data_IF_395847638358
#
_entry.id   IF_395847638358
#
_cell.length_a   1.000
_cell.length_b   1.000
_cell.length_c   1.000
_cell.angle_alpha   90.00
_cell.angle_beta   90.00
_cell.angle_gamma   90.00
#
_symmetry.space_group_name_H-M   'P 1'
#
loop_
_entity.id
_entity.type
_entity.pdbx_description
1 polymer ?
#
# COMPACT_ATOMS: atom_id res chain seq x y z
N UNK A 1 3.07 -14.46 -18.82
CA UNK A 1 2.74 -15.08 -17.59
C UNK A 1 3.39 -13.79 -16.61
N UNK A 2 3.05 -12.93 -15.92
CA UNK A 2 3.56 -12.25 -15.29
C UNK A 2 3.26 -11.99 -13.86
N UNK A 3 3.85 -12.80 -13.07
CA UNK A 3 3.46 -13.12 -11.64
C UNK A 3 4.53 -13.90 -11.06
N UNK A 4 4.98 -12.79 -9.74
CA UNK A 4 6.32 -13.61 -8.92
C UNK A 4 6.35 -14.99 -8.73
N UNK A 5 5.02 -15.67 -8.64
CA UNK A 5 4.56 -17.07 -8.58
C UNK A 5 5.19 -18.12 -9.82
N UNK A 6 5.32 -16.99 -11.02
CA UNK A 6 5.75 -18.24 -12.45
C UNK A 6 6.88 -17.65 -12.78
N UNK A 7 8.28 -17.43 -12.01
CA UNK A 7 9.37 -17.66 -12.43
C UNK A 7 9.89 -18.79 -12.57
N UNK A 8 10.79 -19.07 -13.37
CA UNK A 8 11.80 -20.13 -14.24
C UNK A 8 12.85 -20.34 -13.62
N UNK A 9 13.38 -21.57 -12.86
CA UNK A 9 14.46 -21.33 -12.23
C UNK A 9 15.26 -22.84 -12.74
N UNK A 10 16.35 -22.87 -13.06
CA UNK A 10 17.46 -24.33 -12.77
C UNK A 10 16.78 -25.24 -12.10
N UNK A 11 16.31 -26.58 -11.99
CA UNK A 11 16.49 -27.51 -11.26
C UNK A 11 17.07 -27.66 -10.05
N UNK A 12 18.88 -27.50 -10.47
CA UNK A 12 19.54 -27.48 -9.49
C UNK A 12 20.17 -26.42 -8.39
N UNK A 13 19.13 -25.42 -8.62
CA UNK A 13 18.75 -24.53 -7.37
C UNK A 13 18.08 -25.05 -6.06
N UNK A 14 17.51 -26.17 -6.30
CA UNK A 14 16.49 -26.59 -5.63
C UNK A 14 17.57 -27.68 -4.57
N UNK A 15 16.94 -28.22 -3.37
CA UNK A 15 17.40 -29.02 -2.76
C UNK A 15 16.08 -30.72 -2.56
N UNK A 16 16.12 -31.37 -2.16
CA UNK A 16 15.82 -32.49 -2.55
C UNK A 16 13.73 -32.40 -1.99
N UNK A 17 14.22 -31.20 -0.73
CA UNK A 17 12.82 -31.02 -0.15
C UNK A 17 12.43 -29.79 -1.04
N UNK A 18 12.68 -29.69 -1.98
CA UNK A 18 12.16 -28.20 -2.83
C UNK A 18 12.40 -26.72 -1.67
N UNK A 19 13.33 -26.84 -1.10
CA UNK A 19 14.02 -25.47 -0.90
C UNK A 19 15.03 -25.41 -1.78
N UNK A 20 15.29 -24.06 -1.83
CA UNK A 20 16.73 -23.37 -2.21
C UNK A 20 17.85 -24.21 -1.99
N UNK A 21 18.47 -24.22 -2.66
CA UNK A 21 20.23 -24.46 -2.31
C UNK A 21 20.85 -24.11 -3.05
N UNK A 22 21.06 -22.35 -2.52
CA UNK A 22 22.08 -21.10 -2.87
C UNK A 22 21.66 -20.59 -3.32
N UNK A 23 21.83 -19.51 -4.61
CA UNK A 23 20.98 -18.23 -4.87
C UNK A 23 20.13 -18.89 -6.82
N UNK A 24 19.38 -18.72 -6.58
CA UNK A 24 18.42 -18.25 -7.92
C UNK A 24 19.35 -18.42 -9.15
N UNK A 25 18.99 -19.36 -10.12
CA UNK A 25 19.89 -19.46 -11.41
C UNK A 25 18.32 -19.46 -12.18
N UNK A 26 18.18 -18.45 -12.65
CA UNK A 26 16.97 -17.78 -13.66
C UNK A 26 17.46 -17.58 -15.21
N UNK A 27 16.87 -17.37 -15.93
CA UNK A 27 16.86 -17.35 -17.63
C UNK A 27 16.96 -15.65 -17.89
N UNK A 28 17.11 -14.92 -16.88
CA UNK A 28 17.04 -12.89 -17.01
C UNK A 28 18.56 -12.93 -17.30
N UNK A 29 18.37 -11.43 -17.42
CA UNK A 29 20.06 -10.96 -18.08
C UNK A 29 20.68 -10.70 -16.79
N UNK A 30 20.75 -10.78 -15.84
CA UNK A 30 21.40 -10.66 -14.51
C UNK A 30 21.19 -11.93 -13.84
N UNK A 31 22.23 -12.18 -12.91
CA UNK A 31 22.51 -13.27 -11.99
C UNK A 31 22.41 -12.95 -10.43
N UNK A 32 22.44 -13.39 -9.82
CA UNK A 32 22.73 -13.49 -7.97
C UNK A 32 23.85 -13.81 -7.69
N UNK A 33 24.74 -12.56 -6.99
CA UNK A 33 26.14 -13.35 -7.02
C UNK A 33 26.74 -13.36 -5.41
N UNK A 34 25.89 -12.61 -4.54
CA UNK A 34 25.69 -12.09 -3.12
C UNK A 34 24.36 -11.52 -2.86
N UNK A 35 23.94 -12.81 -1.24
CA UNK A 35 22.46 -12.10 -0.62
C UNK A 35 23.06 -12.28 0.72
N UNK A 36 22.92 -11.21 1.30
CA UNK A 36 23.05 -10.80 2.86
C UNK A 36 21.43 -10.13 3.38
N UNK A 37 21.14 -11.25 4.15
CA UNK A 37 19.32 -10.60 4.20
C UNK A 37 19.67 -9.57 5.09
N UNK A 38 18.26 -8.89 5.03
CA UNK A 38 18.35 -7.76 5.76
C UNK A 38 19.46 -6.49 5.62
N UNK A 39 20.51 -6.75 4.39
CA UNK A 39 21.70 -5.91 4.21
C UNK A 39 21.91 -5.41 2.97
N UNK A 40 21.98 -6.36 1.81
CA UNK A 40 22.03 -6.16 0.52
C UNK A 40 22.25 -7.08 -0.18
N UNK A 41 22.04 -7.30 -1.78
CA UNK A 41 21.97 -8.25 -2.53
C UNK A 41 23.15 -7.25 -3.90
N UNK A 42 23.79 -8.45 -3.98
CA UNK A 42 24.29 -8.08 -5.72
C UNK A 42 23.97 -9.23 -6.54
N UNK A 43 23.72 -8.48 -8.23
CA UNK A 43 23.65 -8.89 -9.48
C UNK A 43 24.58 -8.48 -10.42
N UNK A 44 25.20 -9.84 -11.01
CA UNK A 44 25.89 -9.25 -12.11
C UNK A 44 25.23 -10.00 -13.69
N UNK A 45 25.67 -9.00 -14.95
CA UNK A 45 25.36 -9.08 -16.03
C UNK A 45 25.64 -10.69 -16.29
N UNK A 46 24.18 -11.79 -17.08
CA UNK A 46 24.82 -12.76 -17.34
C UNK A 46 25.05 -12.82 -18.33
N UNK A 47 26.28 -12.97 -19.15
CA UNK A 47 26.85 -12.76 -20.24
C UNK A 47 26.68 -13.24 -21.66
N UNK A 48 25.70 -14.59 -21.20
CA UNK A 48 24.84 -15.80 -21.97
C UNK A 48 23.68 -15.71 -21.63
N UNK A 49 23.05 -13.85 -21.48
CA UNK A 49 21.83 -14.22 -22.00
C UNK A 49 20.92 -13.99 -23.47
N UNK A 50 20.45 -14.76 -23.18
CA UNK A 50 19.36 -15.06 -24.87
C UNK A 50 19.14 -13.59 -25.61
N UNK A 51 18.56 -12.42 -24.55
CA UNK A 51 18.22 -11.26 -25.04
C UNK A 51 19.52 -10.01 -25.13
N UNK A 52 18.97 -9.04 -25.14
CA UNK A 52 19.76 -7.94 -25.28
C UNK A 52 20.25 -7.46 -23.69
N UNK A 53 21.80 -8.14 -23.68
CA UNK A 53 22.10 -8.04 -22.24
C UNK A 53 22.18 -6.55 -21.69
N UNK A 54 21.74 -6.61 -20.59
CA UNK A 54 21.72 -5.18 -19.51
C UNK A 54 23.00 -4.25 -19.91
N UNK A 55 22.75 -2.84 -19.58
CA UNK A 55 23.90 -2.48 -19.64
C UNK A 55 24.64 -1.89 -18.39
N UNK A 56 23.90 -2.00 -17.67
CA UNK A 56 25.46 -2.03 -16.06
C UNK A 56 25.63 -3.46 -15.89
N UNK A 57 27.02 -3.69 -15.90
CA UNK A 57 27.82 -4.66 -15.43
C UNK A 57 27.54 -5.44 -13.64
N UNK A 58 27.26 -4.53 -13.03
CA UNK A 58 26.67 -4.92 -11.34
C UNK A 58 25.22 -4.14 -11.05
N UNK A 59 25.16 -4.50 -10.08
CA UNK A 59 23.89 -3.92 -9.18
C UNK A 59 24.09 -4.39 -7.66
N UNK A 60 24.17 -3.21 -6.71
CA UNK A 60 24.33 -3.91 -5.42
C UNK A 60 23.25 -3.06 -5.12
N UNK A 61 22.59 -3.77 -4.72
CA UNK A 61 21.11 -3.29 -3.64
C UNK A 61 21.10 -3.21 -2.41
N UNK A 62 21.34 -1.93 -1.73
CA UNK A 62 21.42 -1.83 -0.37
C UNK A 62 19.90 -1.91 0.48
N UNK A 63 19.60 -2.72 1.53
CA UNK A 63 18.77 -2.52 2.43
C UNK A 63 19.07 -1.35 3.34
N UNK A 64 17.83 -0.47 2.80
CA UNK A 64 17.91 0.96 4.01
C UNK A 64 16.73 0.72 4.24
N UNK A 65 15.77 0.49 5.64
CA UNK A 65 14.48 0.69 5.88
C UNK A 65 13.64 2.28 5.92
N UNK A 66 14.57 3.03 6.47
CA UNK A 66 13.83 4.66 6.80
C UNK A 66 14.58 5.53 5.69
N UNK A 67 12.77 6.05 5.64
CA UNK A 67 12.96 6.41 4.08
C UNK A 67 14.00 7.88 4.08
N UNK A 68 14.32 8.78 5.08
CA UNK A 68 14.73 9.61 5.32
C UNK A 68 16.21 9.34 5.25
N UNK A 69 16.20 8.51 5.79
CA UNK A 69 18.02 7.67 5.58
C UNK A 69 18.13 7.31 4.27
N UNK A 70 17.37 6.90 2.89
CA UNK A 70 17.50 6.51 1.93
C UNK A 70 17.49 7.88 1.42
N UNK A 71 16.83 9.01 1.24
CA UNK A 71 17.09 10.08 0.34
C UNK A 71 18.09 10.72 0.79
N UNK A 72 18.58 10.90 2.11
CA UNK A 72 20.13 11.10 2.89
C UNK A 72 21.25 10.60 1.95
N UNK A 73 21.08 9.31 1.59
CA UNK A 73 22.26 8.11 1.21
C UNK A 73 22.34 8.55 -0.58
N UNK A 74 20.93 9.02 -0.94
CA UNK A 74 21.14 9.55 -2.41
C UNK A 74 21.64 10.92 -2.25
N UNK A 75 21.41 11.65 -1.83
CA UNK A 75 22.37 13.36 -1.61
C UNK A 75 23.48 13.19 -1.21
N UNK A 76 23.96 12.36 -0.44
CA UNK A 76 25.28 12.09 -0.21
C UNK A 76 25.47 11.13 -1.30
N UNK A 77 25.40 10.59 -2.37
CA UNK A 77 25.94 9.85 -3.59
C UNK A 77 26.53 8.57 -2.62
N UNK A 78 25.84 8.23 -1.69
CA UNK A 78 26.19 6.89 -1.48
C UNK A 78 25.59 5.63 -1.98
N UNK A 79 24.38 6.21 -2.61
CA UNK A 79 23.70 5.61 -3.56
C UNK A 79 23.16 5.89 -4.89
N UNK A 80 23.30 5.55 -6.16
CA UNK A 80 23.30 6.03 -7.84
C UNK A 80 21.79 6.39 -7.61
N UNK A 81 20.82 5.14 -7.17
CA UNK A 81 19.69 5.70 -7.46
C UNK A 81 18.74 4.96 -6.82
N UNK A 82 17.40 5.35 -6.59
CA UNK A 82 16.42 4.14 -5.44
C UNK A 82 15.36 3.52 -6.37
N UNK A 83 15.30 2.64 -6.11
CA UNK A 83 14.43 1.55 -7.01
C UNK A 83 13.25 0.69 -6.41
N UNK A 84 12.43 0.95 -5.58
CA UNK A 84 11.60 0.91 -4.49
C UNK A 84 9.86 1.63 -4.73
N UNK A 85 9.22 1.08 -4.40
CA UNK A 85 7.67 2.27 -4.56
C UNK A 85 7.69 2.49 -3.50
N UNK A 86 7.34 3.63 -2.88
CA UNK A 86 7.65 4.88 -1.99
C UNK A 86 9.08 4.49 -1.37
N UNK A 87 10.35 4.69 -2.23
CA UNK A 87 11.47 5.03 -1.77
C UNK A 87 11.56 6.07 -1.51
N UNK A 88 11.43 7.07 -1.45
CA UNK A 88 11.28 8.54 -1.19
C UNK A 88 9.71 8.79 -0.62
N UNK A 89 9.37 10.04 0.19
CA UNK A 89 8.35 10.63 0.16
C UNK A 89 7.57 11.29 -1.09
N UNK A 90 6.28 11.62 -1.09
CA UNK A 90 6.12 12.64 -1.97
C UNK A 90 6.59 14.01 -2.11
N UNK A 91 6.63 14.73 -1.27
CA UNK A 91 7.37 16.03 -0.56
C UNK A 91 9.36 16.08 -1.08
N UNK A 92 9.70 14.51 -0.73
CA UNK A 92 11.54 14.25 -0.89
C UNK A 92 11.47 14.25 -2.60
N UNK A 93 10.67 13.68 -3.57
CA UNK A 93 10.58 13.53 -4.76
C UNK A 93 10.31 15.04 -5.55
N UNK A 94 9.50 15.25 -5.40
CA UNK A 94 8.76 17.46 -4.82
C UNK A 94 10.50 17.81 -5.35
N UNK A 95 10.91 18.35 -3.77
CA UNK A 95 12.04 18.76 -3.58
C UNK A 95 13.01 18.48 -4.89
N UNK A 96 13.37 17.13 -5.31
CA UNK A 96 14.17 17.11 -6.40
C UNK A 96 14.03 17.13 -7.47
N UNK A 97 12.68 17.29 -7.80
CA UNK A 97 12.30 17.02 -9.38
C UNK A 97 12.58 18.00 -10.36
N UNK A 98 13.17 19.27 -10.02
CA UNK A 98 13.82 20.11 -10.70
C UNK A 98 15.23 20.37 -10.79
N UNK A 99 15.91 19.58 -10.08
CA UNK A 99 17.31 18.99 -9.26
C UNK A 99 18.01 18.60 -10.78
N UNK A 100 18.72 19.59 -11.98
CA UNK A 100 19.41 18.23 -13.06
C UNK A 100 20.17 17.54 -12.47
N UNK A 101 20.65 17.50 -11.33
CA UNK A 101 21.82 16.31 -10.66
C UNK A 101 20.75 14.67 -10.62
N UNK A 102 19.53 14.86 -10.48
CA UNK A 102 18.83 13.85 -10.48
C UNK A 102 17.67 13.86 -11.72
N UNK A 103 17.05 12.09 -11.81
CA UNK A 103 16.01 11.81 -12.73
C UNK A 103 15.16 11.44 -11.74
N UNK A 104 13.92 11.85 -11.58
CA UNK A 104 12.46 11.77 -11.26
C UNK A 104 12.04 11.26 -12.04
N UNK A 105 11.49 9.70 -11.80
CA UNK A 105 10.71 9.20 -12.98
C UNK A 105 9.52 9.10 -12.11
N UNK A 106 8.12 9.60 -12.32
CA UNK A 106 7.14 9.46 -11.86
C UNK A 106 5.98 8.48 -12.82
N UNK A 107 5.27 7.58 -12.54
CA UNK A 107 4.68 6.48 -13.36
C UNK A 107 3.45 6.02 -12.56
N UNK A 108 2.46 5.73 -13.21
CA UNK A 108 1.10 5.44 -12.70
C UNK A 108 1.61 4.08 -12.25
N UNK A 109 0.82 3.70 -11.50
CA UNK A 109 0.97 2.11 -10.55
C UNK A 109 -0.51 0.92 -10.34
N UNK A 110 -0.48 0.11 -10.55
CA UNK A 110 -1.41 -0.45 -10.28
C UNK A 110 -2.13 -0.78 -8.85
N UNK A 111 -1.50 0.02 -7.58
CA UNK A 111 -1.47 0.56 -6.78
C UNK A 111 -2.55 0.99 -6.42
N UNK A 112 -3.85 0.90 -5.37
CA UNK A 112 -3.85 1.54 -4.79
C UNK A 112 -4.44 1.85 -3.22
N UNK A 113 -4.43 3.12 -2.57
CA UNK A 113 -4.60 2.68 -0.89
C UNK A 113 -5.98 2.77 -0.61
N UNK A 114 -5.94 2.19 0.36
CA UNK A 114 -7.68 1.48 0.81
C UNK A 114 -7.24 2.11 2.35
N UNK A 115 -8.57 2.48 2.60
CA UNK A 115 -8.96 2.23 4.21
C UNK A 115 -10.00 1.60 4.20
N UNK A 116 -9.57 0.14 4.89
CA UNK A 116 -9.99 -0.71 5.15
C UNK A 116 -10.76 -0.52 6.79
N UNK A 117 -12.29 -1.03 6.91
CA UNK A 117 -13.12 -0.95 7.77
C UNK A 117 -13.36 -2.66 8.13
N UNK A 118 -13.68 -2.35 9.40
CA UNK A 118 -14.41 -3.70 9.88
C UNK A 118 -16.11 -3.82 9.87
N UNK A 119 -16.17 -4.17 8.55
CA UNK A 119 -17.42 -4.19 8.17
C UNK A 119 -18.42 -5.36 9.12
N UNK A 120 -17.83 -6.28 9.98
CA UNK A 120 -18.35 -7.04 10.92
C UNK A 120 -18.93 -6.47 12.17
N UNK A 121 -18.74 -5.37 12.66
CA UNK A 121 -18.52 -4.75 13.79
C UNK A 121 -19.20 -3.04 13.90
N UNK A 122 -19.81 -2.79 14.85
CA UNK A 122 -20.35 -1.97 15.29
C UNK A 122 -19.51 -0.42 14.92
N UNK A 123 -19.52 0.57 14.83
CA UNK A 123 -20.61 1.09 14.03
C UNK A 123 -20.49 0.81 12.05
N UNK A 124 -19.41 0.73 11.92
CA UNK A 124 -19.08 0.03 10.69
C UNK A 124 -19.97 -1.18 9.71
N UNK A 125 -20.01 -1.79 10.77
CA UNK A 125 -21.69 -3.23 10.27
C UNK A 125 -22.87 -2.36 10.21
N UNK A 126 -23.11 -1.30 9.96
CA UNK A 126 -23.97 -0.47 9.31
C UNK A 126 -23.38 0.44 7.77
N UNK A 127 -24.17 0.30 7.16
CA UNK A 127 -24.11 0.66 5.43
C UNK A 127 -23.53 2.11 5.56
N UNK A 128 -24.74 2.85 6.24
CA UNK A 128 -24.84 4.23 6.67
C UNK A 128 -23.36 5.12 7.19
N UNK A 129 -22.67 4.22 7.68
CA UNK A 129 -21.73 4.61 8.03
C UNK A 129 -20.36 4.50 7.50
N UNK A 130 -20.58 3.54 6.50
CA UNK A 130 -19.35 3.34 5.20
C UNK A 130 -19.42 4.32 4.47
N UNK A 131 -20.94 4.41 3.87
CA UNK A 131 -21.12 5.79 2.82
C UNK A 131 -21.13 7.06 3.50
N UNK A 132 -21.32 7.70 4.86
CA UNK A 132 -20.96 8.42 5.39
C UNK A 132 -19.24 9.12 5.84
N UNK A 133 -19.13 7.86 5.72
CA UNK A 133 -17.38 8.11 6.02
C UNK A 133 -17.02 8.39 4.14
N UNK A 134 -16.97 7.40 3.24
CA UNK A 134 -16.68 8.19 2.52
C UNK A 134 -17.16 9.35 1.58
N UNK A 135 -17.90 9.58 2.00
CA UNK A 135 -18.72 11.20 1.47
C UNK A 135 -18.02 12.43 2.24
N UNK A 136 -17.49 12.07 4.01
CA UNK A 136 -16.72 12.97 4.17
C UNK A 136 -15.38 13.29 4.13
N UNK A 137 -14.54 11.98 3.48
CA UNK A 137 -12.74 12.37 3.05
C UNK A 137 -12.60 13.14 1.61
N UNK A 138 -12.32 14.04 1.84
CA UNK A 138 -11.73 14.85 0.44
C UNK A 138 -10.41 14.06 -0.09
N UNK A 139 -10.55 13.32 -0.70
CA UNK A 139 -9.57 12.50 -1.05
C UNK A 139 -8.35 13.51 -2.15
N UNK A 140 -9.46 14.27 -2.82
CA UNK A 140 -8.09 15.28 -3.57
C UNK A 140 -7.62 16.13 -2.40
N UNK A 141 -8.01 16.58 -1.17
CA UNK A 141 -7.52 17.56 -0.16
C UNK A 141 -6.13 15.96 0.19
N UNK A 142 -6.41 15.11 0.61
CA UNK A 142 -5.49 14.05 0.86
C UNK A 142 -4.06 14.08 -0.08
N UNK A 143 -4.74 14.12 -1.54
CA UNK A 143 -3.38 13.74 -2.58
C UNK A 143 -2.83 15.35 -2.51
N UNK A 144 -3.43 15.91 -2.67
CA UNK A 144 -2.80 17.64 -2.59
C UNK A 144 -2.07 18.00 -1.53
N UNK A 145 -2.43 17.66 -0.15
CA UNK A 145 -1.56 18.12 1.49
C UNK A 145 -0.47 17.61 1.35
N UNK A 146 -0.84 15.87 1.42
CA UNK A 146 0.11 14.77 2.01
C UNK A 146 1.02 14.15 0.59
N UNK A 147 0.63 14.67 -0.65
CA UNK A 147 1.01 13.69 -1.49
C UNK A 147 1.65 14.42 -2.55
N UNK A 148 1.35 15.66 -2.49
CA UNK A 148 2.11 16.60 -3.04
C UNK A 148 1.79 16.31 -4.84
N UNK A 149 0.31 16.62 -4.71
CA UNK A 149 -0.67 16.07 -6.10
C UNK A 149 -0.31 14.92 -7.19
N UNK A 150 0.61 13.88 -6.07
CA UNK A 150 0.95 12.48 -6.84
C UNK A 150 0.14 11.36 -6.54
N UNK A 151 -1.24 11.74 -7.41
CA UNK A 151 -2.28 10.24 -6.76
C UNK A 151 -3.01 10.92 -7.84
N UNK A 152 -4.31 9.71 -7.79
CA UNK A 152 -5.39 10.18 -8.58
C UNK A 152 -6.53 9.91 -7.61
N UNK A 153 -7.83 10.53 -7.15
CA UNK A 153 -8.52 9.79 -6.62
C UNK A 153 -9.30 8.93 -7.15
N UNK A 154 -9.27 7.78 -5.75
CA UNK A 154 -10.49 6.76 -6.40
C UNK A 154 -11.55 6.37 -6.04
N UNK A 155 -12.65 6.13 -6.85
CA UNK A 155 -14.60 5.89 -6.66
C UNK A 155 -14.42 5.08 -6.49
N UNK A 156 -13.64 3.89 -6.89
CA UNK A 156 -13.74 2.53 -7.04
C UNK A 156 -12.37 1.66 -6.74
N UNK A 157 -12.83 -0.02 -6.55
CA UNK A 157 -12.23 -1.07 -6.11
C UNK A 157 -10.68 -1.20 -7.10
N UNK A 158 -10.88 -0.86 -8.20
CA UNK A 158 -9.98 -1.38 -8.90
C UNK A 158 -8.89 -0.18 -9.45
N UNK A 159 -7.96 -0.05 -9.93
CA UNK A 159 -6.75 1.10 -10.31
C UNK A 159 -7.01 1.22 -11.67
N UNK A 160 -7.04 2.12 -12.25
CA UNK A 160 -7.23 2.46 -13.56
C UNK A 160 -6.21 1.60 -14.79
N UNK A 161 -5.32 1.50 -14.10
CA UNK A 161 -4.06 0.19 -14.65
C UNK A 161 -4.80 -1.13 -14.84
N UNK A 162 -6.05 -1.82 -14.39
CA UNK A 162 -6.78 -2.57 -14.73
C UNK A 162 -7.19 -2.55 -16.16
N UNK A 163 -7.11 -3.43 -16.95
CA UNK A 163 -8.17 -3.61 -17.71
C UNK A 163 -9.42 -3.51 -17.59
N UNK A 164 -10.11 -3.65 -16.75
CA UNK A 164 -11.52 -3.73 -16.69
C UNK A 164 -12.03 -2.28 -15.67
N UNK A 165 -11.19 -1.91 -15.67
CA UNK A 165 -11.62 0.03 -15.03
C UNK A 165 -12.70 0.59 -15.74
N UNK A 166 -13.52 0.84 -14.85
CA UNK A 166 -14.43 1.52 -14.98
C UNK A 166 -14.71 3.27 -13.81
N UNK A 167 -14.37 3.92 -15.21
CA UNK A 167 -14.39 4.98 -14.23
C UNK A 167 -15.48 5.34 -13.10
N UNK A 168 -15.15 5.61 -11.48
CA UNK A 168 -16.38 5.40 -10.69
C UNK A 168 -16.37 7.21 -9.99
N UNK A 169 -17.59 7.42 -10.12
CA UNK A 169 -17.37 9.24 -9.62
C UNK A 169 -16.86 8.93 -8.37
N UNK A 170 -16.18 9.61 -7.54
CA UNK A 170 -15.67 10.50 -6.26
C UNK A 170 -16.79 11.66 -5.82
N UNK A 171 -17.39 10.82 -5.15
CA UNK A 171 -18.27 12.22 -4.21
C UNK A 171 -18.00 12.62 -2.96
N UNK A 172 -17.70 14.04 -2.89
CA UNK A 172 -17.75 14.99 -1.58
C UNK A 172 -18.32 15.41 -0.97
N UNK A 173 -19.39 14.73 -0.10
CA UNK A 173 -20.42 15.76 0.61
C UNK A 173 -20.34 15.69 1.62
N UNK A 174 -19.53 16.45 2.70
CA UNK A 174 -19.22 16.44 4.05
C UNK A 174 -20.45 16.58 4.74
N UNK A 175 -21.32 17.02 4.98
CA UNK A 175 -22.74 17.88 5.10
C UNK A 175 -23.33 16.38 5.24
N UNK A 176 -23.96 15.43 4.40
CA UNK A 176 -24.84 14.53 4.11
C UNK A 176 -23.82 12.96 4.61
N UNK A 177 -22.23 13.32 4.94
CA UNK A 177 -21.33 12.38 5.71
C UNK A 177 -21.77 12.38 6.71
N UNK A 178 -21.41 13.59 7.56
CA UNK A 178 -21.87 13.76 8.88
C UNK A 178 -23.40 13.44 9.33
N UNK A 179 -23.95 13.68 8.77
CA UNK A 179 -25.47 12.88 8.84
C UNK A 179 -25.51 12.30 9.23
N UNK A 180 -25.44 10.76 8.17
CA UNK A 180 -25.29 9.49 7.79
C UNK A 180 -24.38 9.06 9.19
N UNK A 181 -23.55 9.46 9.60
CA UNK A 181 -22.86 9.43 10.62
C UNK A 181 -23.24 9.26 12.21
N UNK A 182 -24.19 10.68 12.02
CA UNK A 182 -25.12 10.94 13.61
C UNK A 182 -26.48 10.09 13.31
N UNK A 183 -26.69 9.52 12.46
CA UNK A 183 -28.13 9.03 12.29
C UNK A 183 -27.68 7.29 12.94
N UNK A 184 -26.10 6.94 13.05
CA UNK A 184 -25.42 5.83 13.39
C UNK A 184 -25.05 6.02 14.77
N UNK A 185 -24.87 6.92 14.94
CA UNK A 185 -23.69 6.28 16.58
C UNK A 185 -24.48 6.96 17.07
N UNK A 186 -25.13 8.17 16.57
CA UNK A 186 -25.80 9.39 17.60
C UNK A 186 -25.54 10.20 18.65
N UNK A 187 -25.65 9.75 19.91
CA UNK A 187 -24.18 10.62 21.11
C UNK A 187 -24.00 9.97 22.28
N UNK A 188 -23.83 8.49 21.80
CA UNK A 188 -22.97 7.73 22.58
C UNK A 188 -21.91 7.57 22.43
N UNK A 189 -20.84 7.55 23.10
CA UNK A 189 -19.60 7.22 22.77
C UNK A 189 -19.21 6.02 22.20
N UNK A 190 -18.55 6.10 21.54
CA UNK A 190 -17.92 5.06 20.22
C UNK A 190 -15.77 5.19 20.21
N UNK A 191 -15.61 4.12 20.59
CA UNK A 191 -14.36 4.29 20.53
C UNK A 191 -13.70 3.67 19.02
N UNK A 192 -13.39 3.88 18.27
CA UNK A 192 -12.78 3.65 16.76
C UNK A 192 -11.08 3.46 16.87
N UNK A 193 -10.29 1.93 16.93
CA UNK A 193 -9.21 1.20 16.51
C UNK A 193 -8.63 1.88 15.18
N UNK A 194 -7.45 2.76 15.02
CA UNK A 194 -7.06 2.75 13.80
C UNK A 194 -6.03 2.20 13.85
N UNK A 195 -5.51 1.63 13.13
CA UNK A 195 -4.54 0.65 12.89
C UNK A 195 -3.29 0.84 11.41
N UNK A 196 -2.05 1.26 11.72
CA UNK A 196 -1.24 2.04 10.68
C UNK A 196 -0.38 0.92 10.70
N UNK A 197 -0.35 -0.09 9.61
CA UNK A 197 1.21 -0.94 9.68
C UNK A 197 2.36 0.02 9.12
N UNK A 198 3.26 -0.28 10.19
CA UNK A 198 4.64 0.62 10.08
C UNK A 198 5.55 0.51 8.52
N UNK A 199 5.18 -0.69 8.00
CA UNK A 199 5.71 -0.72 6.28
C UNK A 199 5.23 -0.11 5.37
N UNK A 200 3.81 0.50 5.67
CA UNK A 200 3.25 0.99 4.86
C UNK A 200 3.49 2.69 5.31
N UNK A 201 3.15 3.13 6.32
CA UNK A 201 3.49 4.80 7.04
C UNK A 201 5.17 4.78 7.25
N UNK A 202 5.98 3.43 6.93
CA UNK A 202 7.14 4.37 6.47
C UNK A 202 7.33 4.50 5.06
N UNK A 203 6.33 4.71 3.94
CA UNK A 203 6.94 4.34 2.59
C UNK A 203 5.96 5.96 2.25
N UNK A 204 4.89 6.02 2.91
CA UNK A 204 3.59 6.72 2.81
C UNK A 204 3.03 7.88 3.70
N UNK A 205 2.30 8.85 4.03
CA UNK A 205 1.43 9.77 4.73
C UNK A 205 0.84 9.21 5.38
N UNK A 206 0.81 7.82 5.88
CA UNK A 206 -0.44 7.74 6.71
C UNK A 206 -0.62 7.64 8.02
N UNK A 207 0.53 8.67 9.14
CA UNK A 207 0.40 9.25 10.28
C UNK A 207 -0.40 10.34 9.98
N UNK A 208 -0.38 11.57 8.44
CA UNK A 208 -0.93 12.52 8.30
C UNK A 208 -2.16 12.22 8.19
N UNK A 209 -2.53 11.26 6.88
CA UNK A 209 -3.49 10.92 6.79
C UNK A 209 -4.66 10.26 8.02
N UNK A 210 -4.33 9.19 8.54
CA UNK A 210 -5.31 9.12 9.37
C UNK A 210 -5.57 10.48 10.50
N UNK A 211 -4.78 11.14 10.81
CA UNK A 211 -4.90 12.12 11.69
C UNK A 211 -5.49 13.27 11.55
N UNK A 212 -5.82 13.59 9.49
CA UNK A 212 -6.58 14.28 9.11
C UNK A 212 -8.33 13.22 9.32
N UNK A 213 -8.68 12.08 9.51
CA UNK A 213 -9.54 11.29 8.95
C UNK A 213 -9.99 11.22 10.88
N UNK A 214 -9.11 11.20 11.94
CA UNK A 214 -9.44 11.25 13.43
C UNK A 214 -10.45 12.42 13.56
N UNK A 215 -9.65 13.83 12.89
CA UNK A 215 -9.77 14.87 12.69
C UNK A 215 -11.56 15.43 12.40
N UNK A 216 -11.74 14.67 11.35
CA UNK A 216 -13.14 14.70 10.55
C UNK A 216 -14.15 13.58 11.20
N UNK A 217 -13.99 12.64 11.78
CA UNK A 217 -14.60 11.74 13.02
C UNK A 217 -14.63 12.55 14.15
N UNK A 218 -13.82 13.02 14.94
CA UNK A 218 -13.66 13.57 16.39
C UNK A 218 -14.67 14.97 16.31
N UNK A 219 -14.37 15.81 15.39
CA UNK A 219 -15.06 17.19 15.73
C UNK A 219 -16.32 17.05 14.41
N UNK A 220 -16.76 15.56 14.29
CA UNK A 220 -18.60 16.03 13.76
C UNK A 220 -19.53 15.97 15.32
N UNK A 221 -20.08 17.56 14.69
CA UNK A 221 -20.84 17.79 15.77
C UNK A 221 -22.19 17.08 16.14
N UNK A 222 -22.69 16.68 17.03
CA UNK A 222 -23.96 15.80 17.95
C UNK A 222 -23.12 14.25 17.70
N UNK A 223 -22.03 13.79 17.46
CA UNK A 223 -21.53 12.29 18.05
C UNK A 223 -20.31 12.59 18.98
N UNK A 224 -20.41 11.40 19.61
CA UNK A 224 -19.08 11.30 20.93
C UNK A 224 -17.95 10.17 20.29
N UNK A 225 -17.36 10.73 19.19
CA UNK A 225 -16.28 9.63 18.76
C UNK A 225 -15.02 9.39 18.64
N UNK A 226 -14.28 8.89 19.44
CA UNK A 226 -12.63 9.12 19.76
C UNK A 226 -12.36 8.36 18.77
N UNK A 227 -10.98 8.31 18.26
CA UNK A 227 -10.55 7.39 17.67
C UNK A 227 -8.63 7.46 17.72
N UNK A 228 -8.29 6.47 17.85
CA UNK A 228 -7.10 5.93 18.65
C UNK A 228 -6.29 5.02 17.64
N UNK A 229 -4.99 6.09 16.94
CA UNK A 229 -4.25 5.40 16.12
C UNK A 229 -3.64 4.72 16.66
N UNK A 230 -2.91 3.69 15.99
CA UNK A 230 -1.78 2.94 16.46
C UNK A 230 -1.02 2.49 15.27
N UNK A 231 0.38 2.89 15.63
CA UNK A 231 1.27 2.07 14.74
C UNK A 231 1.71 0.60 15.09
N UNK A 232 1.86 0.15 14.49
CA UNK A 232 2.51 -1.56 14.52
C UNK A 232 2.72 -2.49 13.86
N UNK A 233 3.74 -3.01 13.63
CA UNK A 233 4.28 -3.90 13.03
C UNK A 233 3.00 -4.97 12.08
N UNK A 234 3.42 -4.98 10.89
CA UNK A 234 2.44 -6.08 10.15
C UNK A 234 2.12 -7.56 10.85
N UNK A 235 2.91 -8.08 11.10
CA UNK A 235 2.64 -9.09 11.65
C UNK A 235 1.38 -9.18 13.09
N UNK A 236 2.00 -8.35 14.01
CA UNK A 236 0.95 -7.87 15.27
C UNK A 236 -0.62 -7.14 14.41
N UNK A 237 -0.71 -5.91 13.46
CA UNK A 237 -1.21 -5.75 12.71
C UNK A 237 -2.61 -6.48 11.58
N UNK A 238 -2.18 -7.20 11.09
CA UNK A 238 -2.38 -8.74 10.49
C UNK A 238 -3.11 -9.60 12.10
N UNK A 239 -2.65 -9.52 12.34
CA UNK A 239 -3.76 -10.61 13.99
C UNK A 239 -4.42 -10.04 14.30
N UNK A 240 -4.39 -8.53 14.73
CA UNK A 240 -5.47 -7.59 15.47
C UNK A 240 -6.51 -7.78 14.61
N UNK A 241 -6.33 -7.48 13.16
CA UNK A 241 -7.34 -7.53 11.93
C UNK A 241 -8.09 -9.10 11.96
N UNK A 242 -7.58 -9.84 12.14
CA UNK A 242 -8.03 -11.40 11.90
C UNK A 242 -8.82 -11.48 13.27
N UNK A 243 -8.32 -11.41 14.41
CA UNK A 243 -9.36 -11.04 15.84
C UNK A 243 -10.27 -10.21 15.38
N UNK A 244 -10.52 -9.48 14.41
CA UNK A 244 -11.32 -8.54 14.59
C UNK A 244 -11.48 -7.41 15.36
N UNK A 245 -10.44 -7.21 16.18
CA UNK A 245 -9.66 -6.18 17.32
C UNK A 245 -9.49 -5.03 16.21
N UNK A 246 -9.94 -3.93 15.31
CA UNK A 246 -9.83 -3.09 14.89
C UNK A 246 -10.89 -2.62 14.29
N UNK A 247 -11.16 -0.79 13.94
CA UNK A 247 -12.27 -0.64 13.29
C UNK A 247 -11.83 0.16 12.02
N UNK A 248 -10.83 0.65 11.70
CA UNK A 248 -9.66 1.10 10.55
C UNK A 248 -9.04 1.07 10.25
N UNK A 249 -8.27 0.58 9.23
CA UNK A 249 -6.63 0.12 9.08
C UNK A 249 -6.20 0.79 7.55
N UNK A 250 -5.52 1.55 7.25
CA UNK A 250 -5.27 2.35 5.86
C UNK A 250 -4.06 1.18 5.96
N UNK A 251 -4.07 0.80 4.30
CA UNK A 251 -3.21 -0.22 3.55
C UNK A 251 -3.40 0.11 2.11
N UNK A 252 -2.25 -0.27 1.59
CA UNK A 252 -2.07 -0.61 -0.03
C UNK A 252 -2.63 -1.95 -0.48
N UNK A 253 -2.90 -1.67 -2.02
CA UNK A 253 -3.54 -2.88 -2.60
C UNK A 253 -2.88 -3.22 -3.78
N UNK A 254 -2.07 -3.62 -3.84
CA UNK A 254 -1.57 -3.71 -5.76
C UNK A 254 -2.22 -4.60 -6.29
N UNK A 255 -2.32 -4.32 -7.97
CA UNK A 255 -2.84 -5.33 -8.54
C UNK A 255 -1.57 -6.38 -9.45
N UNK A 256 -1.38 -7.07 -9.01
CA UNK A 256 -0.23 -7.77 -9.63
C UNK A 256 -0.66 -8.50 -11.13
N UNK A 257 -1.67 -8.34 -11.51
CA UNK A 257 -2.13 -8.78 -13.11
C UNK A 257 -3.10 -7.71 -13.44
N UNK A 258 -3.27 -7.82 -14.07
CA UNK A 258 -4.26 -7.26 -15.24
C UNK A 258 -5.73 -7.63 -15.14
N UNK A 259 -5.59 -8.96 -14.62
CA UNK A 259 -6.86 -10.23 -14.50
C UNK A 259 -7.18 -9.32 -12.67
N UNK A 260 -8.00 -8.61 -12.77
CA UNK A 260 -8.53 -8.39 -10.66
C UNK A 260 -9.74 -9.38 -10.54
N UNK A 261 -9.44 -10.93 -10.60
CA UNK A 261 -10.41 -11.72 -10.43
C UNK A 261 -9.96 -12.45 -8.90
N UNK A 262 -8.99 -12.41 -9.09
CA UNK A 262 -8.27 -12.89 -7.70
C UNK A 262 -8.60 -11.86 -6.61
N UNK A 263 -8.32 -10.69 -6.47
CA UNK A 263 -8.85 -9.24 -5.64
C UNK A 263 -10.19 -9.57 -5.51
N UNK A 264 -10.84 -9.53 -6.48
CA UNK A 264 -12.40 -9.72 -6.37
C UNK A 264 -12.77 -10.90 -5.40
N UNK A 265 -12.32 -12.02 -5.83
CA UNK A 265 -12.90 -13.46 -5.07
C UNK A 265 -12.24 -12.84 -3.65
N UNK A 266 -10.84 -13.10 -3.32
CA UNK A 266 -10.75 -12.42 -1.74
C UNK A 266 -11.06 -11.53 -1.15
N UNK A 267 -11.53 -10.00 -1.61
CA UNK A 267 -11.79 -9.03 -0.78
C UNK A 267 -13.66 -9.04 -0.92
N UNK A 268 -14.12 -9.51 -1.84
CA UNK A 268 -15.47 -9.19 -2.35
C UNK A 268 -16.60 -9.75 -1.97
N UNK A 269 -15.85 -11.10 -2.44
CA UNK A 269 -16.92 -12.39 -2.16
C UNK A 269 -17.21 -12.71 -0.78
N UNK A 270 -18.24 -13.19 -0.09
CA UNK A 270 -18.69 -13.13 0.71
C UNK A 270 -18.06 -14.82 1.56
N UNK A 271 -17.74 -15.43 1.01
CA UNK A 271 -16.95 -16.92 1.51
C UNK A 271 -14.97 -16.24 0.90
N UNK A 272 -14.64 -15.27 0.73
CA UNK A 272 -13.46 -14.86 0.07
C UNK A 272 -12.28 -15.14 1.40
N UNK A 273 -11.46 -15.39 1.08
CA UNK A 273 -10.44 -14.90 2.24
C UNK A 273 -9.99 -13.91 2.82
N UNK A 274 -9.85 -12.96 2.42
CA UNK A 274 -9.64 -11.71 2.84
C UNK A 274 -10.72 -11.06 3.48
N UNK A 275 -11.92 -11.38 3.09
CA UNK A 275 -13.14 -10.93 3.29
C UNK A 275 -13.42 -11.51 4.73
N UNK A 276 -13.12 -12.77 4.95
CA UNK A 276 -13.86 -13.58 6.13
C UNK A 276 -12.45 -13.30 6.98
N UNK A 277 -11.43 -13.16 6.64
CA UNK A 277 -9.88 -13.26 7.31
C UNK A 277 -10.32 -11.97 7.86
N UNK A 278 -10.12 -10.67 7.29
CA UNK A 278 -10.60 -9.32 8.10
C UNK A 278 -11.63 -9.03 8.61
N UNK A 279 -13.04 -9.75 8.22
CA UNK A 279 -14.33 -9.25 8.73
C UNK A 279 -14.65 -8.03 7.90
N UNK A 280 -14.41 -7.91 6.71
CA UNK A 280 -14.56 -6.69 5.44
C UNK A 280 -16.09 -6.49 5.54
N UNK A 281 -16.86 -7.49 5.68
CA UNK A 281 -18.65 -7.66 6.07
C UNK A 281 -19.02 -7.51 4.89
N UNK A 282 -18.35 -8.02 3.24
CA UNK A 282 -19.17 -8.24 2.13
C UNK A 282 -19.75 -9.42 2.10
N UNK A 283 -21.02 -9.02 1.58
CA UNK A 283 -21.98 -10.47 1.41
C UNK A 283 -22.49 -10.33 0.33
#
# INVERSE_FOLDING_TARGET
>A
MVNYGSAIFEPSCFAEDGTFNGFPIGTGPYVVTANVLGQYCVIERNDNYWGTPGIAQTFRFKVIPDAETRYTALRAGEVQGLCDLGAISPSQAAEIADDPAYNVSVGESGITHFLNVNGGAFPFNDVRMREGLSLLIDRQTIIDSFYNGYGIPAGGFLSFTSAFYEEQPVTYDPERGMELIREVVGDQPVELRFLLPTVDANRYPYQEEAEYIQALLENNEGTNITVNIQLMDWGPCKEEMEAGNYSLCLKIQGLPSANPFSLFKGFLYSEGSTNITYGLGYH
#
